data_IF_745385079637
#
_entry.id   IF_745385079637
#
_cell.length_a   1.000
_cell.length_b   1.000
_cell.length_c   1.000
_cell.angle_alpha   90.00
_cell.angle_beta   90.00
_cell.angle_gamma   90.00
#
_symmetry.space_group_name_H-M   'P 1'
#
loop_
_entity.id
_entity.type
_entity.pdbx_description
1 polymer ?
#
# COMPACT_ATOMS: atom_id res chain seq x y z
N UNK A 1 -93.66 -11.30 -36.38
CA UNK A 1 -93.46 -11.63 -35.17
C UNK A 1 -92.43 -10.65 -34.37
N UNK A 2 -93.04 -9.80 -33.36
CA UNK A 2 -91.80 -9.52 -32.13
C UNK A 2 -91.38 -10.28 -31.21
N UNK A 3 -90.28 -10.94 -31.54
CA UNK A 3 -90.09 -12.12 -30.07
C UNK A 3 -88.71 -12.08 -29.93
N UNK A 4 -87.75 -11.54 -30.51
CA UNK A 4 -86.00 -11.64 -30.25
C UNK A 4 -85.49 -10.83 -29.50
N UNK A 5 -85.70 -9.29 -29.60
CA UNK A 5 -85.02 -8.46 -28.99
C UNK A 5 -85.38 -8.58 -27.36
N UNK A 6 -85.45 -9.42 -26.83
CA UNK A 6 -85.87 -9.83 -25.18
C UNK A 6 -85.05 -10.38 -25.02
N UNK A 7 -84.18 -11.22 -25.29
CA UNK A 7 -83.35 -12.18 -25.06
C UNK A 7 -81.88 -11.21 -24.81
N UNK A 8 -81.48 -10.66 -25.61
CA UNK A 8 -80.19 -10.01 -25.24
C UNK A 8 -79.92 -8.63 -24.78
N UNK A 9 -81.35 -8.21 -23.92
CA UNK A 9 -81.44 -7.51 -23.18
C UNK A 9 -81.11 -7.67 -21.69
N UNK A 10 -81.07 -8.70 -21.37
CA UNK A 10 -81.10 -9.49 -20.16
C UNK A 10 -79.59 -10.09 -19.78
N UNK A 11 -79.01 -10.07 -20.74
CA UNK A 11 -77.37 -10.82 -20.27
C UNK A 11 -76.72 -9.44 -20.57
N UNK A 12 -77.06 -8.43 -20.93
CA UNK A 12 -76.15 -7.20 -21.01
C UNK A 12 -76.20 -6.79 -19.65
N UNK A 13 -77.13 -6.96 -18.68
CA UNK A 13 -78.04 -6.21 -17.79
C UNK A 13 -77.29 -6.73 -16.34
N UNK A 14 -76.37 -7.65 -16.12
CA UNK A 14 -75.34 -8.52 -15.23
C UNK A 14 -74.07 -8.40 -15.22
N UNK A 15 -73.74 -7.74 -15.93
CA UNK A 15 -72.35 -7.69 -16.02
C UNK A 15 -72.01 -6.06 -15.75
N UNK A 16 -71.69 -6.06 -14.14
CA UNK A 16 -71.86 -4.55 -13.11
C UNK A 16 -70.56 -4.33 -13.44
N UNK A 17 -70.25 -3.31 -14.46
CA UNK A 17 -68.77 -2.84 -14.68
C UNK A 17 -68.20 -1.99 -12.95
N UNK A 18 -67.53 -2.02 -12.32
CA UNK A 18 -66.95 -2.01 -11.19
C UNK A 18 -67.15 -0.43 -11.25
N UNK A 19 -67.11 0.21 -10.45
CA UNK A 19 -66.72 1.50 -9.76
C UNK A 19 -66.15 2.22 -9.86
N UNK A 20 -65.34 3.59 -10.59
CA UNK A 20 -64.07 4.23 -10.77
C UNK A 20 -63.59 4.03 -9.49
N UNK A 21 -64.08 4.45 -8.23
CA UNK A 21 -63.64 4.25 -7.10
C UNK A 21 -63.11 2.88 -6.38
N UNK A 22 -64.09 1.65 -6.82
CA UNK A 22 -63.73 0.18 -6.78
C UNK A 22 -62.47 0.04 -7.46
N UNK A 23 -62.13 0.13 -8.63
CA UNK A 23 -61.08 -0.36 -9.50
C UNK A 23 -59.95 0.77 -8.69
N UNK A 24 -60.35 1.65 -8.13
CA UNK A 24 -58.71 2.55 -7.68
C UNK A 24 -58.46 2.07 -6.25
N UNK A 25 -59.63 1.15 -5.94
CA UNK A 25 -59.03 0.36 -4.46
C UNK A 25 -58.60 -0.66 -4.26
N UNK A 26 -59.12 -1.76 -5.81
CA UNK A 26 -58.40 -3.00 -6.57
C UNK A 26 -56.93 -2.58 -6.86
N UNK A 27 -56.55 -1.59 -7.74
CA UNK A 27 -55.36 -1.13 -8.23
C UNK A 27 -54.49 -0.15 -6.87
N UNK A 28 -54.98 -0.36 -6.07
CA UNK A 28 -53.53 0.15 -4.94
C UNK A 28 -53.55 -1.28 -3.55
N UNK A 29 -54.75 -2.05 -3.95
CA UNK A 29 -54.12 -3.27 -2.91
C UNK A 29 -53.37 -3.91 -3.94
N UNK A 30 -53.58 -4.37 -5.50
CA UNK A 30 -52.65 -4.82 -6.26
C UNK A 30 -51.47 -4.14 -6.31
N UNK A 31 -51.22 -2.83 -5.84
CA UNK A 31 -49.86 -2.24 -6.05
C UNK A 31 -49.29 -2.56 -4.25
N UNK A 32 -49.90 -2.63 -3.39
CA UNK A 32 -49.32 -2.93 -2.22
C UNK A 32 -48.55 -4.25 -2.33
N UNK A 33 -49.59 -5.18 -2.97
CA UNK A 33 -49.50 -6.56 -2.78
C UNK A 33 -48.15 -6.66 -3.92
N UNK A 34 -47.79 -6.01 -4.89
CA UNK A 34 -47.03 -6.26 -5.67
C UNK A 34 -45.55 -5.50 -4.86
N UNK A 35 -45.59 -4.79 -3.77
CA UNK A 35 -44.60 -3.66 -2.95
C UNK A 35 -43.93 -4.73 -1.96
N UNK A 36 -44.90 -5.55 -1.29
CA UNK A 36 -44.85 -6.58 -0.36
C UNK A 36 -43.95 -7.74 -0.80
N UNK A 37 -44.46 -8.07 -1.75
CA UNK A 37 -43.82 -9.14 -2.76
C UNK A 37 -42.36 -8.91 -3.15
N UNK A 38 -42.61 -8.15 -3.60
CA UNK A 38 -40.79 -7.10 -3.75
C UNK A 38 -39.87 -6.60 -2.85
N UNK A 39 -40.16 -6.79 -1.62
CA UNK A 39 -39.78 -6.60 -0.31
C UNK A 39 -38.89 -7.78 0.27
N UNK A 40 -40.21 -8.56 0.15
CA UNK A 40 -39.86 -10.43 0.57
C UNK A 40 -38.78 -10.80 -0.13
N UNK A 41 -38.64 -10.35 -1.71
CA UNK A 41 -37.68 -10.86 -2.83
C UNK A 41 -36.49 -10.54 -2.49
N UNK A 42 -36.34 -9.04 -1.99
CA UNK A 42 -35.29 -8.77 -1.27
C UNK A 42 -34.45 -8.91 -0.21
N UNK A 43 -35.40 -9.24 0.67
CA UNK A 43 -34.96 -9.78 1.70
C UNK A 43 -34.20 -11.77 1.86
N UNK A 44 -35.26 -12.10 0.69
CA UNK A 44 -34.29 -13.36 0.36
C UNK A 44 -33.50 -13.24 -0.36
N UNK A 45 -33.06 -12.57 -1.09
CA UNK A 45 -31.65 -11.58 -2.22
C UNK A 45 -30.83 -11.50 -1.06
N UNK A 46 -30.97 -10.85 0.29
CA UNK A 46 -30.10 -10.66 1.48
C UNK A 46 -29.62 -11.92 1.79
N UNK A 47 -30.49 -12.55 2.43
CA UNK A 47 -30.04 -14.12 2.96
C UNK A 47 -29.02 -15.14 2.11
N UNK A 48 -29.78 -14.98 0.97
CA UNK A 48 -28.41 -16.02 -0.47
C UNK A 48 -27.56 -15.04 -0.11
N UNK A 49 -27.19 -14.22 0.17
CA UNK A 49 -25.60 -13.39 -0.06
C UNK A 49 -24.65 -13.44 0.89
N UNK A 50 -25.83 -13.65 2.06
CA UNK A 50 -25.41 -14.04 3.13
C UNK A 50 -24.92 -15.03 3.60
N UNK A 51 -25.54 -16.32 3.16
CA UNK A 51 -25.61 -17.79 2.73
C UNK A 51 -24.00 -18.29 2.14
N UNK A 52 -24.03 -17.61 1.40
CA UNK A 52 -22.90 -17.69 0.27
C UNK A 52 -21.37 -16.80 1.12
N UNK A 53 -21.57 -15.59 1.63
CA UNK A 53 -20.76 -15.07 2.52
C UNK A 53 -20.40 -16.13 4.00
N UNK A 54 -20.70 -17.13 4.25
CA UNK A 54 -20.66 -17.92 5.12
C UNK A 54 -20.31 -18.95 4.77
N UNK A 55 -20.22 -19.36 3.37
CA UNK A 55 -19.74 -20.58 2.28
C UNK A 55 -18.11 -20.22 2.43
N UNK A 56 -18.13 -18.64 1.75
CA UNK A 56 -16.94 -18.45 1.63
C UNK A 56 -15.92 -18.39 2.42
N UNK A 57 -16.58 -17.91 4.32
CA UNK A 57 -15.40 -17.74 5.44
C UNK A 57 -15.23 -19.49 5.59
N UNK A 58 -15.95 -20.18 5.26
CA UNK A 58 -15.37 -21.57 5.40
C UNK A 58 -14.66 -22.07 4.59
N UNK A 59 -14.56 -21.47 3.52
CA UNK A 59 -13.44 -21.94 2.58
C UNK A 59 -12.23 -21.51 2.77
N UNK A 60 -11.91 -20.31 3.19
CA UNK A 60 -10.71 -19.79 4.01
C UNK A 60 -10.28 -20.19 5.32
N UNK A 61 -11.28 -20.78 6.59
CA UNK A 61 -11.19 -21.41 7.35
C UNK A 61 -10.62 -22.29 7.29
N UNK A 62 -10.56 -23.52 5.82
CA UNK A 62 -10.28 -24.49 5.44
C UNK A 62 -8.85 -24.34 4.67
N UNK A 63 -9.01 -23.40 4.17
CA UNK A 63 -7.39 -23.27 3.43
C UNK A 63 -6.80 -22.67 4.39
N UNK A 64 -6.88 -21.64 5.64
CA UNK A 64 -6.19 -21.33 6.76
C UNK A 64 -5.35 -22.12 7.50
N UNK A 65 -6.44 -23.17 7.54
CA UNK A 65 -6.17 -24.49 8.76
C UNK A 65 -5.01 -25.76 8.11
N UNK A 66 -5.19 -25.33 6.47
CA UNK A 66 -4.67 -26.33 5.80
C UNK A 66 -2.90 -25.64 5.87
N UNK A 67 -2.62 -24.32 5.47
CA UNK A 67 -1.96 -23.99 5.78
C UNK A 67 -1.45 -23.84 7.23
N UNK A 68 -1.70 -23.75 8.21
CA UNK A 68 -1.27 -23.50 9.14
C UNK A 68 -0.54 -25.14 9.51
N UNK A 69 -1.64 -26.61 9.17
CA UNK A 69 -0.98 -27.78 9.86
C UNK A 69 0.12 -28.00 9.04
N UNK A 70 0.43 -27.61 7.82
CA UNK A 70 1.43 -28.20 7.04
C UNK A 70 2.60 -26.92 7.62
N UNK A 71 2.56 -26.12 7.42
CA UNK A 71 3.08 -25.45 8.40
C UNK A 71 3.99 -25.96 9.35
N UNK A 72 3.22 -26.22 10.54
CA UNK A 72 3.48 -27.20 11.31
C UNK A 72 4.37 -27.85 11.84
N UNK A 73 3.80 -29.34 10.38
CA UNK A 73 3.91 -30.24 10.26
C UNK A 73 5.44 -30.17 9.92
N UNK A 74 6.04 -29.34 8.53
CA UNK A 74 6.96 -29.03 8.24
C UNK A 74 8.16 -28.69 9.28
N UNK A 75 7.56 -27.55 9.98
CA UNK A 75 8.85 -27.29 11.27
C UNK A 75 9.03 -28.08 12.21
N UNK A 76 8.25 -29.23 12.16
CA UNK A 76 8.58 -30.25 13.47
C UNK A 76 8.93 -31.37 12.86
N UNK A 77 8.83 -31.71 11.41
CA UNK A 77 9.40 -32.98 10.83
C UNK A 77 11.01 -32.56 10.73
N UNK A 78 11.57 -31.15 10.25
CA UNK A 78 12.81 -30.74 10.52
C UNK A 78 13.24 -30.80 11.32
N UNK A 79 12.56 -30.33 12.51
CA UNK A 79 13.15 -30.51 14.04
C UNK A 79 13.32 -31.56 14.33
N UNK A 80 12.48 -32.57 14.06
CA UNK A 80 12.84 -34.32 14.39
C UNK A 80 13.38 -35.08 13.52
N UNK A 81 14.13 -34.68 12.22
CA UNK A 81 15.39 -35.23 11.45
C UNK A 81 16.75 -34.61 12.12
N UNK A 82 16.88 -33.26 12.42
CA UNK A 82 17.70 -33.10 13.04
C UNK A 82 18.23 -33.36 14.94
N UNK A 83 17.45 -34.21 15.43
CA UNK A 83 17.50 -35.10 16.25
C UNK A 83 17.87 -35.90 16.40
N UNK A 84 17.73 -36.63 14.79
CA UNK A 84 18.64 -38.13 14.70
C UNK A 84 19.63 -38.40 13.85
N UNK A 85 20.09 -37.33 13.08
CA UNK A 85 21.11 -37.45 12.26
C UNK A 85 22.42 -36.99 12.77
N UNK A 86 23.80 -37.28 12.85
CA UNK A 86 25.22 -37.40 13.39
C UNK A 86 25.72 -36.60 11.74
N UNK A 87 25.93 -35.45 11.94
CA UNK A 87 27.38 -35.28 11.69
C UNK A 87 26.97 -34.93 10.20
N UNK A 88 25.94 -34.02 9.54
CA UNK A 88 26.32 -33.25 8.29
C UNK A 88 25.78 -31.76 8.62
N UNK A 89 26.60 -30.80 8.71
CA UNK A 89 26.55 -29.22 8.91
C UNK A 89 26.08 -28.84 7.62
N UNK A 90 24.64 -29.22 7.69
CA UNK A 90 23.87 -28.44 6.75
C UNK A 90 22.56 -27.88 7.54
N UNK A 91 22.53 -26.62 7.64
CA UNK A 91 21.92 -25.65 8.20
C UNK A 91 20.46 -26.21 8.22
N UNK A 92 19.94 -27.17 7.49
CA UNK A 92 18.56 -27.03 6.86
C UNK A 92 17.46 -27.43 7.95
N UNK A 93 17.72 -27.39 9.68
CA UNK A 93 16.80 -27.00 10.72
C UNK A 93 16.09 -25.93 10.30
N UNK A 94 16.97 -24.85 10.68
CA UNK A 94 16.94 -23.65 10.55
C UNK A 94 15.75 -23.35 9.20
N UNK A 95 16.37 -23.84 8.12
CA UNK A 95 15.43 -23.27 7.19
C UNK A 95 14.02 -23.91 7.03
N UNK A 96 13.93 -25.29 7.59
CA UNK A 96 12.81 -25.96 7.49
C UNK A 96 11.84 -25.42 8.49
N UNK A 97 12.07 -24.77 9.60
CA UNK A 97 11.39 -23.56 10.36
C UNK A 97 11.22 -22.54 9.91
N UNK A 98 11.93 -22.35 9.32
CA UNK A 98 11.76 -20.88 8.68
C UNK A 98 10.18 -21.00 7.53
N UNK A 99 10.90 -22.10 6.65
CA UNK A 99 9.41 -22.33 5.80
C UNK A 99 8.06 -22.70 6.13
N UNK A 100 7.97 -23.36 7.41
CA UNK A 100 7.16 -23.95 8.40
C UNK A 100 6.61 -22.79 8.81
N UNK A 101 7.13 -21.68 9.53
CA UNK A 101 6.63 -20.40 9.68
C UNK A 101 6.23 -19.68 9.22
N UNK A 102 6.62 -19.07 8.45
CA UNK A 102 6.08 -18.71 6.91
C UNK A 102 4.83 -19.00 6.73
N UNK A 103 4.30 -20.16 6.56
CA UNK A 103 3.13 -20.72 5.90
C UNK A 103 2.11 -20.62 6.87
N UNK A 104 2.86 -20.45 8.46
CA UNK A 104 1.37 -20.55 9.53
C UNK A 104 1.51 -19.02 9.68
N UNK A 105 2.29 -18.01 9.49
CA UNK A 105 1.97 -16.58 9.70
C UNK A 105 0.92 -15.92 8.57
N UNK A 106 1.00 -16.90 7.28
CA UNK A 106 0.04 -16.71 6.45
C UNK A 106 -0.89 -17.50 6.50
N UNK A 107 -1.11 -18.74 7.09
CA UNK A 107 -2.67 -19.03 7.48
C UNK A 107 -3.53 -18.03 8.40
N UNK A 108 -2.43 -17.57 9.69
CA UNK A 108 -3.33 -16.85 10.37
C UNK A 108 -3.52 -15.63 9.84
N UNK A 109 -2.85 -15.02 8.84
CA UNK A 109 -3.28 -13.53 8.20
C UNK A 109 -4.04 -14.25 7.75
N UNK A 110 -4.44 -14.79 6.46
CA UNK A 110 -5.25 -15.15 5.91
C UNK A 110 -6.65 -15.22 6.32
N UNK A 111 -6.97 -15.83 7.62
CA UNK A 111 -7.58 -15.85 8.81
C UNK A 111 -8.31 -14.60 9.54
N UNK A 112 -6.96 -13.71 9.90
CA UNK A 112 -7.65 -12.62 10.32
C UNK A 112 -8.08 -11.74 9.62
N UNK A 113 -7.62 -11.85 7.89
CA UNK A 113 -8.21 -10.60 6.96
C UNK A 113 -9.60 -11.57 6.52
N UNK A 114 -10.09 -12.50 6.39
CA UNK A 114 -10.94 -13.77 5.88
C UNK A 114 -12.24 -13.00 6.82
N UNK A 115 -12.04 -12.70 8.52
CA UNK A 115 -12.88 -12.60 9.69
C UNK A 115 -13.31 -11.60 9.65
N UNK A 116 -11.80 -10.45 9.39
CA UNK A 116 -12.29 -8.64 9.07
C UNK A 116 -13.44 -8.74 8.17
N UNK A 117 -13.00 -8.97 6.71
CA UNK A 117 -13.44 -8.62 5.67
C UNK A 117 -15.20 -9.15 5.41
N UNK A 118 -15.51 -10.75 6.12
CA UNK A 118 -16.70 -11.21 6.59
C UNK A 118 -17.62 -10.30 7.24
N UNK A 119 -16.92 -9.96 8.74
CA UNK A 119 -17.66 -8.97 9.37
C UNK A 119 -18.14 -7.66 8.47
N UNK A 120 -17.23 -6.95 8.40
CA UNK A 120 -17.26 -5.82 7.65
C UNK A 120 -19.06 -5.81 6.43
N UNK A 121 -18.85 -6.99 5.23
CA UNK A 121 -19.56 -7.29 4.78
C UNK A 121 -20.91 -7.74 4.93
N UNK A 122 -20.82 -8.34 5.95
CA UNK A 122 -22.18 -8.53 7.00
C UNK A 122 -22.91 -7.06 7.48
N UNK A 123 -21.92 -6.29 7.83
CA UNK A 123 -22.41 -4.90 8.17
C UNK A 123 -23.17 -3.84 7.19
N UNK A 124 -22.30 -4.06 5.94
CA UNK A 124 -22.79 -3.67 5.02
C UNK A 124 -24.82 -4.25 4.36
N UNK A 125 -24.48 -5.30 4.20
CA UNK A 125 -25.68 -6.63 3.72
C UNK A 125 -27.16 -5.75 4.65
N UNK A 126 -26.81 -5.35 6.07
CA UNK A 126 -27.37 -4.86 7.27
C UNK A 126 -28.23 -3.76 6.83
N UNK A 127 -27.44 -2.66 6.33
CA UNK A 127 -28.35 -1.50 5.87
C UNK A 127 -29.29 -1.38 4.82
N UNK A 128 -30.27 -0.71 4.87
CA UNK A 128 -31.38 -0.48 3.97
C UNK A 128 -30.92 -0.41 2.69
N UNK A 129 -29.90 0.91 2.72
CA UNK A 129 -29.43 1.23 1.19
C UNK A 129 -28.18 0.15 0.52
N UNK A 130 -28.39 -0.93 0.63
CA UNK A 130 -27.26 -1.47 0.02
C UNK A 130 -26.65 -0.98 -1.26
N UNK A 131 -25.79 -0.28 -1.77
CA UNK A 131 -24.91 -0.27 -2.85
C UNK A 131 -24.16 -1.29 -3.55
N UNK A 132 -23.83 -1.74 -3.87
CA UNK A 132 -22.77 -2.72 -4.37
C UNK A 132 -21.01 -1.71 -4.20
N UNK A 133 -20.40 -2.13 -3.27
CA UNK A 133 -19.22 -1.33 -3.40
C UNK A 133 -17.96 -2.63 -3.85
N UNK A 134 -17.36 -2.02 -4.72
CA UNK A 134 -16.23 -3.18 -5.36
C UNK A 134 -15.59 -3.44 -3.66
N UNK A 135 -14.87 -4.49 -3.56
CA UNK A 135 -14.41 -4.56 -2.46
C UNK A 135 -12.76 -5.34 -2.71
N UNK A 136 -11.80 -5.23 -1.83
CA UNK A 136 -10.52 -6.04 -2.11
C UNK A 136 -10.88 -7.87 -2.19
N UNK A 137 -10.69 -8.58 -3.34
CA UNK A 137 -10.59 -9.55 -2.93
C UNK A 137 -9.88 -10.37 -2.83
N UNK A 138 -9.93 -11.13 -1.13
CA UNK A 138 -9.36 -11.80 -0.28
C UNK A 138 -8.65 -12.91 -1.26
N UNK A 139 -9.53 -13.55 -2.47
CA UNK A 139 -8.46 -14.59 -3.08
C UNK A 139 -7.03 -14.28 -3.99
N UNK A 140 -7.53 -12.93 -4.31
CA UNK A 140 -6.51 -12.29 -5.24
C UNK A 140 -4.98 -11.73 -4.39
N UNK A 141 -5.17 -11.36 -3.03
CA UNK A 141 -4.19 -11.14 -2.24
C UNK A 141 -3.55 -12.32 -1.58
N UNK A 142 -4.70 -13.45 -1.17
CA UNK A 142 -3.47 -14.11 -0.41
C UNK A 142 -3.23 -15.20 -1.73
N UNK A 143 -3.60 -15.64 -3.22
CA UNK A 143 -3.44 -15.89 -3.98
C UNK A 143 -1.37 -15.09 -4.55
N UNK A 144 -1.81 -13.80 -4.89
CA UNK A 144 -0.42 -13.01 -4.35
C UNK A 144 0.66 -13.21 -3.85
N UNK A 145 0.62 -13.13 -2.17
CA UNK A 145 0.90 -13.42 -1.25
C UNK A 145 1.90 -14.97 -1.28
N UNK A 146 0.94 -15.87 -1.59
CA UNK A 146 1.28 -17.28 -2.10
C UNK A 146 1.97 -17.69 -2.98
N UNK A 147 2.40 -16.82 -4.50
CA UNK A 147 3.10 -16.96 -5.75
C UNK A 147 4.16 -16.80 -5.02
N UNK A 148 3.93 -15.34 -4.40
CA UNK A 148 5.48 -15.34 -4.07
C UNK A 148 6.47 -15.70 -2.87
N UNK A 149 5.66 -16.30 -2.04
CA UNK A 149 6.43 -17.16 -1.20
C UNK A 149 6.51 -18.77 -1.90
N UNK A 150 5.90 -18.66 -2.62
CA UNK A 150 6.12 -20.29 -3.39
C UNK A 150 7.39 -20.31 -4.39
N UNK A 151 7.40 -18.81 -5.35
CA UNK A 151 8.18 -18.90 -6.02
C UNK A 151 10.19 -18.67 -4.97
N UNK A 152 9.57 -18.13 -3.74
CA UNK A 152 10.99 -17.45 -2.76
C UNK A 152 11.51 -18.67 -2.40
N UNK A 153 10.42 -20.01 -1.98
CA UNK A 153 10.78 -20.70 -1.54
C UNK A 153 11.30 -21.83 -2.57
N UNK A 154 10.99 -21.85 -4.05
CA UNK A 154 11.72 -22.69 -5.40
C UNK A 154 13.41 -22.17 -5.28
N UNK A 155 13.67 -20.84 -4.68
CA UNK A 155 14.97 -20.45 -5.25
C UNK A 155 16.16 -21.79 -4.71
N UNK A 156 15.89 -21.75 -3.47
CA UNK A 156 16.73 -22.89 -2.57
C UNK A 156 17.10 -24.36 -3.17
N UNK A 157 15.45 -24.90 -3.79
CA UNK A 157 15.34 -25.61 -4.08
C UNK A 157 15.98 -26.63 -5.71
N UNK A 158 16.54 -24.97 -6.47
CA UNK A 158 16.99 -24.85 -8.03
C UNK A 158 18.61 -24.55 -7.31
N UNK A 159 19.11 -23.86 -6.62
CA UNK A 159 20.40 -23.67 -6.60
C UNK A 159 20.72 -23.99 -5.09
N UNK A 160 21.98 -24.90 -5.61
CA UNK A 160 22.76 -26.34 -4.74
C UNK A 160 23.34 -25.40 -3.64
N UNK A 161 23.47 -24.28 -3.14
CA UNK A 161 23.90 -23.22 -2.00
C UNK A 161 23.61 -22.16 -1.26
N UNK A 162 22.06 -22.21 -1.32
CA UNK A 162 21.43 -21.12 -0.89
C UNK A 162 21.03 -21.36 0.76
N UNK A 163 20.93 -20.39 1.61
CA UNK A 163 20.30 -21.02 2.25
C UNK A 163 19.04 -20.14 3.04
N UNK A 164 17.93 -20.53 3.52
CA UNK A 164 16.99 -20.00 3.79
C UNK A 164 17.03 -19.09 4.47
N UNK A 165 18.15 -19.02 5.20
CA UNK A 165 18.39 -18.10 6.43
C UNK A 165 18.38 -16.40 5.46
N UNK A 166 19.35 -16.72 4.25
CA UNK A 166 19.57 -15.69 3.68
C UNK A 166 18.86 -15.04 3.24
N UNK A 167 17.54 -16.02 2.89
CA UNK A 167 16.14 -15.37 2.68
C UNK A 167 15.47 -13.78 3.52
N UNK A 168 15.67 -14.07 4.70
CA UNK A 168 15.18 -13.02 5.46
C UNK A 168 16.50 -12.01 6.07
N UNK A 169 17.42 -12.17 5.39
CA UNK A 169 18.23 -10.88 4.95
C UNK A 169 17.79 -9.85 4.39
N UNK A 170 17.84 -8.02 4.97
CA UNK A 170 17.59 -7.52 3.71
C UNK A 170 17.91 -7.24 2.30
N UNK A 171 19.22 -7.72 2.53
CA UNK A 171 19.99 -7.79 1.33
C UNK A 171 20.14 -9.50 0.59
N UNK A 172 18.84 -10.08 0.90
CA UNK A 172 18.69 -11.15 -0.20
C UNK A 172 18.13 -11.11 -1.49
N UNK A 173 18.22 -11.98 -2.02
CA UNK A 173 17.70 -11.63 -3.82
C UNK A 173 16.27 -11.79 -3.45
N UNK A 174 15.68 -12.40 -2.98
CA UNK A 174 14.02 -12.53 -2.98
C UNK A 174 13.43 -11.10 -2.28
N UNK A 175 13.96 -10.45 -1.51
CA UNK A 175 13.80 -9.33 -0.66
C UNK A 175 14.26 -8.05 -1.87
N UNK A 176 15.67 -7.92 -2.64
CA UNK A 176 15.64 -7.11 -3.59
C UNK A 176 14.50 -7.46 -4.60
N UNK A 177 14.03 -8.62 -5.23
CA UNK A 177 13.03 -9.00 -5.99
C UNK A 177 11.73 -8.13 -5.63
N UNK A 178 11.77 -8.38 -4.08
CA UNK A 178 10.19 -8.14 -3.72
C UNK A 178 10.26 -6.29 -3.83
N UNK A 179 11.17 -6.13 -2.98
CA UNK A 179 11.60 -4.54 -3.32
C UNK A 179 11.32 -3.93 -4.59
N UNK A 180 12.00 -4.66 -5.74
CA UNK A 180 11.80 -3.94 -7.14
C UNK A 180 10.07 -4.26 -7.55
N UNK A 181 9.69 -5.07 -7.64
CA UNK A 181 8.65 -5.63 -7.93
C UNK A 181 7.47 -4.54 -7.64
N UNK A 182 7.38 -4.75 -5.96
CA UNK A 182 6.66 -3.78 -5.43
C UNK A 182 6.73 -2.10 -5.69
N UNK A 183 7.75 -1.59 -6.21
CA UNK A 183 7.65 -0.34 -6.74
C UNK A 183 7.50 -0.34 -7.69
N UNK A 184 7.88 -0.95 -8.31
CA UNK A 184 7.60 -1.26 -10.29
C UNK A 184 6.13 -1.40 -10.55
N UNK A 185 5.00 -2.01 -9.27
CA UNK A 185 3.99 -2.20 -9.58
C UNK A 185 3.16 -1.22 -9.35
N UNK A 186 3.53 -0.23 -8.42
CA UNK A 186 3.09 0.76 -7.35
C UNK A 186 3.29 2.13 -8.14
N UNK A 187 4.42 1.99 -8.70
CA UNK A 187 4.85 3.53 -9.90
C UNK A 187 3.76 3.10 -11.69
N UNK A 188 4.05 1.81 -11.71
CA UNK A 188 2.87 1.56 -12.73
C UNK A 188 1.50 2.06 -12.70
N UNK A 189 1.18 1.31 -11.62
CA UNK A 189 -0.49 2.11 -11.02
C UNK A 189 -0.47 3.15 -11.07
N UNK A 190 0.28 4.13 -10.38
CA UNK A 190 0.38 5.63 -10.10
C UNK A 190 0.43 6.13 -11.49
N UNK A 191 1.18 5.84 -12.53
CA UNK A 191 1.20 6.24 -13.27
C UNK A 191 -0.39 6.14 -14.51
N UNK A 192 -0.59 5.38 -14.56
CA UNK A 192 -1.98 4.47 -15.52
C UNK A 192 -2.71 5.43 -14.64
N UNK A 193 -2.82 5.62 -13.60
CA UNK A 193 -3.98 6.42 -12.71
C UNK A 193 -4.53 7.62 -12.96
N UNK A 194 -3.21 8.55 -12.70
CA UNK A 194 -3.02 10.23 -12.72
C UNK A 194 -3.19 10.26 -14.44
N UNK A 195 -4.48 10.82 -14.20
CA UNK A 195 -4.44 11.98 -15.81
C UNK A 195 -3.75 12.73 -15.57
N UNK A 196 -2.84 13.29 -16.93
CA UNK A 196 -1.67 14.62 -17.52
C UNK A 196 -2.19 15.72 -16.89
N UNK A 197 -3.60 15.30 -16.88
CA UNK A 197 -4.33 16.96 -16.57
C UNK A 197 -4.17 17.39 -15.15
N UNK A 198 -4.60 16.21 -14.04
CA UNK A 198 -4.78 16.47 -12.73
C UNK A 198 -3.12 17.02 -12.28
N UNK A 199 -2.16 16.82 -13.03
CA UNK A 199 -0.58 17.81 -12.99
C UNK A 199 -0.58 19.28 -12.98
N UNK A 200 -2.35 19.60 -14.02
CA UNK A 200 -2.45 20.95 -14.15
C UNK A 200 -2.85 21.55 -12.71
N UNK A 201 -3.29 21.34 -12.04
CA UNK A 201 -3.68 21.99 -10.65
C UNK A 201 -1.76 22.25 -9.51
N UNK A 202 -1.05 21.73 -9.94
CA UNK A 202 0.45 22.17 -9.57
C UNK A 202 0.56 22.84 -10.67
N UNK A 203 0.57 22.67 -11.70
CA UNK A 203 1.12 23.66 -12.96
C UNK A 203 0.64 25.26 -12.79
N UNK A 204 -0.58 25.24 -12.29
CA UNK A 204 -1.41 26.85 -11.69
C UNK A 204 -0.62 26.90 -10.66
N UNK A 205 -0.26 26.80 -10.27
CA UNK A 205 0.68 27.34 -8.67
C UNK A 205 1.71 27.00 -8.83
N UNK A 206 3.18 27.79 -9.44
CA UNK A 206 4.03 27.26 -10.07
C UNK A 206 4.99 27.68 -8.58
N UNK A 207 4.62 29.12 -7.94
CA UNK A 207 5.18 29.29 -6.92
C UNK A 207 5.35 28.19 -5.51
N UNK A 208 4.57 27.80 -5.30
CA UNK A 208 4.22 26.49 -4.87
C UNK A 208 4.93 25.26 -4.78
N UNK A 209 4.66 24.98 -6.48
CA UNK A 209 5.60 23.86 -6.53
C UNK A 209 7.16 23.70 -6.51
N UNK A 210 7.42 24.84 -6.42
CA UNK A 210 8.81 25.59 -6.22
C UNK A 210 9.61 25.12 -4.74
N UNK A 211 8.35 25.93 -4.07
CA UNK A 211 8.63 26.17 -2.45
C UNK A 211 8.13 24.26 -2.34
N UNK A 212 7.30 23.56 -2.49
CA UNK A 212 7.29 21.88 -2.30
C UNK A 212 9.15 21.33 -2.94
N UNK A 213 9.28 21.76 -4.26
CA UNK A 213 10.65 20.70 -3.93
C UNK A 213 11.85 21.45 -3.56
N UNK A 214 12.00 22.83 -3.09
CA UNK A 214 12.40 23.69 -2.26
C UNK A 214 12.78 22.10 -0.94
N UNK A 215 11.74 22.17 -0.43
CA UNK A 215 11.57 21.76 0.76
C UNK A 215 11.93 20.53 0.80
N UNK A 216 11.78 19.29 -0.40
CA UNK A 216 11.82 18.02 -0.19
C UNK A 216 13.75 17.80 -0.80
N UNK A 217 13.85 18.31 -1.86
CA UNK A 217 15.07 17.82 -2.75
C UNK A 217 16.13 18.76 -2.36
N UNK A 218 15.66 19.89 -1.49
CA UNK A 218 17.15 21.03 -0.94
C UNK A 218 16.91 21.24 0.73
N UNK A 219 16.04 21.62 1.54
CA UNK A 219 15.91 21.90 2.84
C UNK A 219 15.84 20.86 3.68
N UNK A 220 15.59 19.72 3.29
CA UNK A 220 15.33 18.59 4.33
C UNK A 220 17.13 17.49 3.93
N UNK A 221 17.70 17.66 2.78
CA UNK A 221 18.78 17.16 2.56
C UNK A 221 19.98 18.24 3.28
N UNK A 222 19.37 19.12 3.35
CA UNK A 222 20.28 20.33 4.50
C UNK A 222 20.07 20.08 5.52
N UNK A 223 18.82 19.58 6.41
CA UNK A 223 18.59 19.49 7.70
C UNK A 223 19.88 18.52 7.93
N UNK A 224 19.83 16.95 6.93
CA UNK A 224 20.65 16.04 7.43
C UNK A 224 21.94 16.53 7.28
N UNK A 225 22.71 17.21 6.58
CA UNK A 225 24.04 17.71 6.14
C UNK A 225 23.80 18.29 7.35
N UNK A 226 23.42 19.54 7.74
CA UNK A 226 23.79 20.09 9.13
C UNK A 226 23.90 19.33 10.42
N UNK A 227 23.18 18.27 10.66
CA UNK A 227 23.46 17.45 11.63
C UNK A 227 24.03 16.19 11.43
N UNK A 228 24.66 16.21 10.63
CA UNK A 228 26.30 15.31 10.32
C UNK A 228 27.50 15.74 10.51
N UNK A 229 27.18 17.49 9.94
CA UNK A 229 28.20 18.38 10.98
C UNK A 229 28.55 18.90 12.22
N UNK A 230 27.26 18.96 12.91
CA UNK A 230 27.21 18.95 14.73
C UNK A 230 27.36 18.12 15.52
N UNK A 231 26.70 16.82 14.75
CA UNK A 231 26.81 15.33 15.95
C UNK A 231 27.63 14.44 14.78
N UNK A 232 28.33 13.99 16.13
CA UNK A 232 29.48 12.91 16.08
C UNK A 232 28.64 11.76 15.66
N UNK A 233 28.69 11.07 14.20
CA UNK A 233 28.05 9.96 13.66
C UNK A 233 29.01 9.06 13.59
N UNK A 234 29.15 7.66 13.61
CA UNK A 234 29.35 6.78 12.67
C UNK A 234 29.16 6.25 11.21
N UNK A 235 30.22 5.89 11.21
CA UNK A 235 30.16 5.70 9.50
C UNK A 235 28.62 4.80 8.71
N UNK A 236 28.22 4.08 9.41
CA UNK A 236 27.01 3.17 9.60
C UNK A 236 25.85 4.45 9.05
N UNK A 237 26.17 5.27 10.04
CA UNK A 237 24.64 6.34 10.08
C UNK A 237 24.90 7.73 9.44
N UNK A 238 26.40 7.72 9.09
CA UNK A 238 26.59 8.54 8.13
C UNK A 238 26.15 7.97 6.85
N UNK A 239 26.16 7.00 6.27
CA UNK A 239 26.01 6.60 5.15
C UNK A 239 24.61 6.46 4.81
N UNK A 240 23.43 5.65 5.99
CA UNK A 240 22.38 5.50 5.75
C UNK A 240 21.49 6.90 5.58
N UNK A 241 21.99 7.72 6.52
CA UNK A 241 21.21 8.94 6.19
C UNK A 241 21.32 9.97 5.49
N UNK A 242 22.52 9.93 4.46
CA UNK A 242 22.85 10.38 3.34
C UNK A 242 22.63 9.93 2.25
N UNK A 243 21.76 8.93 1.72
CA UNK A 243 21.21 7.80 1.40
C UNK A 243 19.81 8.23 1.17
N UNK A 244 19.51 8.03 2.67
CA UNK A 244 17.93 8.18 2.67
C UNK A 244 17.67 9.62 2.62
N UNK A 245 18.38 11.04 2.25
CA UNK A 245 18.12 12.28 2.37
C UNK A 245 18.05 12.27 0.69
N UNK A 246 19.09 11.35 0.15
CA UNK A 246 19.48 11.63 -1.57
C UNK A 246 18.08 10.74 -1.94
N UNK A 247 16.75 9.90 -1.52
CA UNK A 247 15.98 9.32 -2.35
C UNK A 247 14.46 10.21 -1.75
N UNK A 248 14.23 11.07 -2.56
CA UNK A 248 12.77 11.51 -2.28
C UNK A 248 11.84 10.58 -3.36
N UNK A 249 10.31 11.12 -2.88
CA UNK A 249 9.20 10.34 -3.36
C UNK A 249 8.76 8.57 -2.87
N UNK A 250 8.73 8.19 -1.91
CA UNK A 250 8.41 7.26 -1.69
C UNK A 250 7.00 6.78 -2.47
N UNK A 251 6.49 5.56 -2.80
CA UNK A 251 5.78 4.59 -3.75
C UNK A 251 4.22 5.22 -3.07
N UNK A 252 4.20 5.70 -1.39
CA UNK A 252 2.91 5.81 -0.81
C UNK A 252 3.02 6.86 -0.52
N UNK A 253 3.56 7.97 -1.09
CA UNK A 253 2.90 9.30 -0.16
C UNK A 253 1.69 9.54 -0.01
N UNK A 254 1.64 9.28 -1.61
CA UNK A 254 -0.31 9.87 -1.47
C UNK A 254 -1.23 9.28 -0.15
N UNK A 255 -0.87 8.07 -0.13
CA UNK A 255 -1.90 7.59 1.13
C UNK A 255 -1.12 7.88 2.14
N UNK A 256 0.20 8.30 2.73
CA UNK A 256 0.78 8.46 3.93
C UNK A 256 -0.04 10.21 3.82
N UNK A 257 0.46 11.00 2.89
CA UNK A 257 -0.64 12.49 2.87
C UNK A 257 -2.04 11.96 3.61
N UNK A 258 -2.65 11.58 2.87
CA UNK A 258 -4.08 11.63 2.96
C UNK A 258 -4.38 11.12 4.83
N UNK A 259 -3.56 10.10 5.35
CA UNK A 259 -3.40 9.63 6.88
C UNK A 259 -2.80 10.64 7.32
N UNK A 260 -2.31 11.94 7.30
CA UNK A 260 -2.32 12.71 7.96
C UNK A 260 -3.40 13.84 7.93
N UNK A 261 -4.36 14.04 7.00
CA UNK A 261 -5.41 14.71 6.65
C UNK A 261 -4.84 15.59 5.76
N UNK A 262 -4.02 15.16 4.61
CA UNK A 262 -3.22 15.83 3.74
C UNK A 262 -4.76 15.88 2.09
N UNK A 263 -4.56 16.10 1.37
CA UNK A 263 -5.07 16.54 -0.26
C UNK A 263 -4.61 15.41 -0.94
N UNK A 264 -5.40 14.47 -1.59
CA UNK A 264 -4.79 13.37 -2.26
C UNK A 264 -4.62 13.78 -3.64
N UNK A 265 -4.91 14.91 -4.52
CA UNK A 265 -4.45 15.37 -5.78
C UNK A 265 -3.23 15.78 -5.59
N UNK A 266 -3.07 16.43 -4.57
CA UNK A 266 -1.83 17.14 -5.09
C UNK A 266 -0.46 16.14 -4.24
N UNK A 267 -1.00 15.49 -3.38
CA UNK A 267 0.12 14.17 -2.67
C UNK A 267 0.41 13.49 -3.97
N UNK A 268 -0.47 12.59 -4.84
CA UNK A 268 -0.29 12.87 -6.32
C UNK A 268 0.40 12.78 -6.87
N UNK A 269 0.07 14.53 -7.39
CA UNK A 269 1.02 15.32 -8.31
C UNK A 269 2.20 15.08 -7.75
N UNK A 270 2.80 15.84 -6.49
CA UNK A 270 3.93 15.85 -6.22
C UNK A 270 4.56 14.65 -5.80
N UNK A 271 4.37 13.50 -5.62
CA UNK A 271 5.00 12.14 -6.08
C UNK A 271 5.06 11.75 -7.14
N UNK A 272 4.61 12.00 -8.19
CA UNK A 272 4.74 11.82 -9.58
C UNK A 272 6.26 12.53 -9.83
N UNK A 273 6.26 13.81 -9.75
CA UNK A 273 7.29 14.97 -9.62
C UNK A 273 8.38 14.38 -9.13
N UNK A 274 8.42 14.58 -8.20
CA UNK A 274 9.52 13.92 -7.09
C UNK A 274 9.71 12.57 -7.75
N UNK A 275 9.28 11.71 -8.44
CA UNK A 275 10.00 10.43 -9.02
C UNK A 275 10.55 10.55 -10.33
N UNK A 276 10.12 11.33 -10.93
CA UNK A 276 10.63 11.80 -12.24
C UNK A 276 11.80 12.58 -11.76
N UNK A 277 12.11 13.71 -10.69
CA UNK A 277 12.92 14.54 -10.46
C UNK A 277 14.58 13.48 -9.79
N UNK A 278 13.77 12.46 -9.15
CA UNK A 278 14.27 11.79 -8.71
C UNK A 278 16.02 11.07 -9.37
N UNK A 279 16.15 10.85 -10.61
CA UNK A 279 16.63 10.21 -11.38
C UNK A 279 17.83 11.38 -11.47
N UNK A 280 17.78 12.76 -11.87
CA UNK A 280 18.87 13.92 -10.92
C UNK A 280 18.74 13.99 -9.75
N UNK A 281 18.16 14.29 -9.50
CA UNK A 281 18.54 14.89 -7.73
C UNK A 281 19.36 13.61 -7.24
N UNK A 282 18.88 12.68 -7.25
CA UNK A 282 19.48 11.55 -6.09
C UNK A 282 20.66 11.93 -5.82
N UNK A 283 21.31 11.13 -7.24
CA UNK A 283 23.16 11.51 -7.88
C UNK A 283 23.59 12.43 -7.87
N UNK A 284 23.16 13.80 -7.81
CA UNK A 284 23.50 15.13 -7.52
C UNK A 284 23.47 15.38 -6.09
N UNK A 285 23.08 14.96 -5.30
CA UNK A 285 22.31 15.09 -3.70
C UNK A 285 23.78 13.96 -3.21
N UNK A 286 24.07 12.71 -3.27
CA UNK A 286 24.98 12.03 -3.22
C UNK A 286 26.86 12.21 -3.14
N UNK A 287 26.27 13.29 -4.55
CA UNK A 287 27.80 13.81 -5.24
C UNK A 287 27.90 14.79 -4.49
N UNK A 288 27.20 15.83 -4.08
CA UNK A 288 27.30 17.19 -3.14
C UNK A 288 28.07 16.58 -1.30
N UNK A 289 27.05 15.56 -1.05
CA UNK A 289 27.45 14.88 0.28
C UNK A 289 28.88 13.99 0.34
N UNK A 290 29.18 13.27 -0.85
CA UNK A 290 30.72 13.27 -0.80
C UNK A 290 31.54 14.27 -1.33
N UNK A 291 31.68 14.97 -1.79
CA UNK A 291 32.44 16.34 -1.51
C UNK A 291 32.69 16.78 -0.27
N UNK A 292 31.45 16.50 0.13
CA UNK A 292 31.23 18.07 1.70
C UNK A 292 31.47 17.29 2.74
N UNK A 293 31.22 15.68 2.85
CA UNK A 293 31.44 15.45 4.05
C UNK A 293 32.81 14.83 4.69
N UNK A 294 33.76 14.94 5.09
CA UNK A 294 34.85 14.20 5.43
C UNK A 294 34.68 12.68 6.00
N UNK A 295 35.44 11.90 5.18
CA UNK A 295 35.36 10.61 5.47
C UNK A 295 34.33 9.86 4.74
N UNK A 296 33.47 10.39 4.14
CA UNK A 296 32.72 9.71 3.71
C UNK A 296 33.58 9.01 2.02
N UNK A 297 33.65 8.10 1.71
CA UNK A 297 35.04 7.86 0.61
C UNK A 297 33.96 6.82 -0.16
N UNK A 298 32.54 6.74 -0.66
CA UNK A 298 31.99 5.70 -1.18
C UNK A 298 32.67 5.64 -2.25
N UNK A 299 32.95 4.96 -3.21
CA UNK A 299 33.30 4.89 -4.34
C UNK A 299 31.87 4.45 -5.32
N UNK A 300 30.91 5.52 -5.16
CA UNK A 300 29.76 5.73 -5.77
C UNK A 300 29.58 5.75 -7.15
N UNK A 301 29.51 5.12 -8.07
CA UNK A 301 29.08 5.19 -9.50
C UNK A 301 27.44 6.02 -9.43
N UNK A 302 27.97 7.23 -10.08
CA UNK A 302 26.65 7.98 -9.88
C UNK A 302 25.81 7.88 -11.12
N UNK A 303 26.44 7.39 -12.23
CA UNK A 303 26.13 6.65 -13.13
C UNK A 303 25.14 6.03 -12.86
N UNK A 304 25.56 4.96 -12.49
CA UNK A 304 25.24 3.60 -11.69
C UNK A 304 23.78 3.72 -11.38
N UNK A 305 24.00 4.52 -10.47
CA UNK A 305 22.82 4.84 -9.23
C UNK A 305 21.62 5.76 -10.26
N UNK A 306 22.50 6.41 -10.96
CA UNK A 306 21.34 7.47 -12.34
C UNK A 306 20.12 6.52 -12.43
N UNK A 307 21.04 5.29 -13.36
CA UNK A 307 20.67 4.19 -14.14
C UNK A 307 19.32 3.12 -13.43
N UNK A 308 19.99 2.85 -12.41
CA UNK A 308 18.82 2.01 -11.48
C UNK A 308 17.89 2.81 -10.81
N UNK A 309 18.18 3.95 -10.59
CA UNK A 309 16.59 5.23 -10.20
C UNK A 309 15.46 4.64 -11.47
N UNK A 310 16.06 5.11 -12.95
CA UNK A 310 15.90 5.25 -13.83
C UNK A 310 15.00 4.20 -14.34
N UNK A 311 15.50 2.63 -13.82
CA UNK A 311 15.39 1.80 -14.05
C UNK A 311 13.69 0.99 -13.03
N UNK A 312 14.10 1.57 -11.72
CA UNK A 312 13.34 1.12 -10.51
C UNK A 312 11.81 1.98 -10.44
N UNK A 313 12.40 3.21 -11.06
CA UNK A 313 11.20 3.92 -10.82
C UNK A 313 10.73 4.84 -11.83
N UNK A 314 11.87 5.49 -12.75
CA UNK A 314 11.14 6.05 -13.90
C UNK A 314 10.14 5.08 -14.61
N UNK A 315 11.29 4.14 -14.82
CA UNK A 315 10.45 3.31 -16.42
C UNK A 315 9.21 3.09 -16.07
N UNK A 316 8.84 2.70 -14.97
CA UNK A 316 7.53 1.72 -15.01
C UNK A 316 6.46 3.19 -14.59
N UNK A 317 7.13 4.17 -13.89
CA UNK A 317 6.23 5.13 -14.14
C UNK A 317 5.77 5.75 -15.53
N UNK A 318 6.89 6.29 -16.02
CA UNK A 318 6.54 6.70 -17.59
C UNK A 318 6.10 5.37 -18.57
N UNK A 319 5.97 4.45 -18.33
CA UNK A 319 5.14 3.65 -18.42
C UNK A 319 3.57 3.41 -18.50
N UNK A 320 3.27 3.61 -17.53
CA UNK A 320 1.82 4.06 -16.85
C UNK A 320 1.35 5.23 -17.75
N UNK A 321 2.05 6.13 -17.37
CA UNK A 321 1.45 7.57 -17.91
C UNK A 321 1.46 7.01 -19.43
N UNK A 322 2.35 6.91 -20.44
CA UNK A 322 2.19 6.54 -21.77
C UNK A 322 0.79 5.49 -22.10
N UNK A 323 0.75 4.43 -21.45
CA UNK A 323 -0.66 3.74 -21.64
C UNK A 323 -1.74 4.27 -21.30
N UNK A 324 -1.58 5.05 -20.05
CA UNK A 324 -2.84 6.23 -19.94
C UNK A 324 -3.22 7.60 -20.90
N UNK A 325 -2.31 7.70 -21.73
CA UNK A 325 -2.17 8.62 -22.88
C UNK A 325 -2.52 7.68 -24.01
N UNK A 326 -2.25 6.40 -24.62
CA UNK A 326 -2.87 5.88 -25.58
C UNK A 326 -4.41 5.63 -25.36
N UNK A 327 -4.86 5.19 -24.07
CA UNK A 327 -6.12 5.15 -23.64
C UNK A 327 -6.23 4.87 -22.19
N UNK A 328 -7.26 6.00 -22.26
CA UNK A 328 -7.75 6.27 -20.56
C UNK A 328 -8.49 4.93 -19.87
N UNK A 329 -9.29 4.18 -20.88
CA UNK A 329 -9.63 2.87 -20.31
C UNK A 329 -8.79 1.82 -20.62
N UNK A 330 -7.79 1.63 -21.24
CA UNK A 330 -6.67 0.45 -20.40
C UNK A 330 -6.17 0.63 -19.21
N UNK A 331 -5.97 2.25 -19.30
CA UNK A 331 -4.94 2.24 -18.20
C UNK A 331 -5.92 2.21 -16.53
N UNK A 332 -7.42 2.72 -16.98
CA UNK A 332 -8.12 2.27 -16.13
C UNK A 332 -8.18 1.02 -15.64
N UNK A 333 -8.61 -0.09 -16.24
CA UNK A 333 -8.88 -0.96 -16.05
C UNK A 333 -7.29 -2.10 -15.66
N UNK A 334 -5.93 -1.37 -16.18
CA UNK A 334 -4.41 -2.23 -15.66
C UNK A 334 -4.58 -1.39 -14.29
N UNK A 335 -4.96 -0.01 -14.28
CA UNK A 335 -4.27 0.81 -12.46
C UNK A 335 -5.16 -0.78 -11.90
N UNK A 336 -6.68 -0.44 -12.48
CA UNK A 336 -7.92 -0.92 -11.15
C UNK A 336 -7.11 -2.64 -10.92
N UNK A 337 -6.26 -3.41 -11.72
CA UNK A 337 -5.93 -4.54 -11.50
C UNK A 337 -5.17 -4.70 -10.41
N UNK A 338 -3.76 -4.17 -10.89
CA UNK A 338 -2.37 -3.83 -10.21
C UNK A 338 -2.08 -2.81 -9.13
N UNK A 339 -3.39 -2.34 -8.73
CA UNK A 339 -3.37 -1.42 -7.32
C UNK A 339 -3.92 -2.42 -6.08
N UNK A 340 -4.63 -3.38 -6.29
CA UNK A 340 -4.61 -4.41 -5.14
C UNK A 340 -3.49 -5.43 -5.32
N UNK A 341 -2.63 -5.35 -6.61
CA UNK A 341 -1.68 -6.30 -6.10
C UNK A 341 -0.61 -5.02 -5.56
N UNK A 342 -0.24 -4.05 -5.96
CA UNK A 342 0.73 -3.30 -5.41
C UNK A 342 0.72 -3.27 -4.08
N UNK A 343 -0.67 -2.49 -3.78
CA UNK A 343 -0.61 -2.37 -2.24
C UNK A 343 -1.02 -3.97 -1.18
N UNK A 344 -0.87 -5.02 -2.02
CA UNK A 344 -0.93 -6.29 -0.93
C UNK A 344 0.93 -6.58 -0.91
N UNK A 345 1.42 -6.42 -2.26
CA UNK A 345 2.88 -6.47 -2.38
C UNK A 345 3.85 -5.81 -1.45
N UNK A 346 3.17 -4.34 -1.22
CA UNK A 346 3.76 -3.14 -0.45
C UNK A 346 3.65 -3.77 1.33
N UNK A 347 2.01 -3.96 1.85
CA UNK A 347 1.63 -4.13 2.74
C UNK A 347 2.74 -5.37 3.24
N UNK A 348 2.72 -6.31 2.60
CA UNK A 348 3.75 -7.54 2.54
C UNK A 348 5.36 -7.37 2.85
N UNK A 349 5.65 -6.41 1.82
CA UNK A 349 6.88 -5.87 2.34
C UNK A 349 6.93 -5.39 3.41
N UNK A 350 6.11 -3.96 4.09
CA UNK A 350 6.27 -3.36 5.05
C UNK A 350 6.17 -4.78 6.36
N UNK A 351 5.52 -5.33 6.12
CA UNK A 351 5.29 -6.30 7.46
C UNK A 351 6.69 -7.18 7.65
N UNK A 352 7.28 -7.29 6.64
CA UNK A 352 8.76 -8.36 6.56
C UNK A 352 9.85 -7.06 6.54
N UNK A 353 9.83 -5.60 6.20
CA UNK A 353 10.71 -4.86 6.60
C UNK A 353 10.56 -4.75 8.26
N UNK A 354 9.17 -4.59 8.88
CA UNK A 354 8.76 -4.27 10.17
C UNK A 354 9.67 -5.55 11.29
N UNK A 355 9.29 -6.76 10.33
CA UNK A 355 9.58 -8.11 11.15
C UNK A 355 10.91 -8.17 11.24
N UNK A 356 12.04 -8.57 10.12
CA UNK A 356 13.59 -7.90 10.20
C UNK A 356 14.32 -6.61 11.24
N UNK A 357 13.26 -5.54 10.98
CA UNK A 357 13.31 -4.35 11.79
C UNK A 357 13.47 -4.70 13.29
N UNK A 358 12.36 -5.59 13.74
CA UNK A 358 12.55 -5.59 15.09
C UNK A 358 14.29 -6.60 15.28
N UNK A 359 14.61 -7.34 14.74
CA UNK A 359 16.29 -7.48 15.15
C UNK A 359 17.72 -6.47 14.58
N UNK A 360 16.96 -5.44 14.04
CA UNK A 360 17.98 -5.05 13.38
C UNK A 360 17.88 -3.13 13.87
N UNK A 361 16.61 -2.96 14.46
CA UNK A 361 16.80 -1.74 15.01
C UNK A 361 17.95 -1.41 16.70
N UNK A 362 18.21 -2.90 17.60
CA UNK A 362 19.47 -3.21 18.09
C UNK A 362 20.30 -2.55 17.93
N UNK A 363 20.88 -2.97 16.40
CA UNK A 363 21.92 -2.81 16.10
C UNK A 363 22.47 -1.46 15.59
N UNK A 364 21.02 -0.71 15.22
CA UNK A 364 21.37 0.75 14.50
C UNK A 364 21.60 1.54 16.11
N UNK A 365 21.62 1.12 17.15
CA UNK A 365 22.09 1.58 18.11
C UNK A 365 21.41 2.99 18.21
N UNK A 366 21.12 3.32 19.92
CA UNK A 366 20.15 4.64 20.17
C UNK A 366 20.70 5.89 19.86
N UNK A 367 22.03 5.89 19.37
CA UNK A 367 22.48 7.19 18.58
C UNK A 367 21.95 7.34 16.96
N UNK A 368 21.81 6.66 16.51
CA UNK A 368 20.80 6.63 15.19
C UNK A 368 19.80 7.04 15.15
N UNK A 369 18.87 6.18 16.40
CA UNK A 369 17.72 6.60 16.95
C UNK A 369 17.30 7.98 17.12
N UNK A 370 18.70 8.69 18.22
CA UNK A 370 18.25 9.76 18.23
C UNK A 370 18.86 10.87 17.40
N UNK A 371 19.45 10.68 16.00
CA UNK A 371 19.68 11.53 15.62
C UNK A 371 18.46 11.48 14.37
N UNK A 372 17.82 10.43 14.43
CA UNK A 372 16.26 10.29 13.31
C UNK A 372 15.27 10.94 14.03
N UNK A 373 15.50 11.31 15.20
CA UNK A 373 14.71 11.82 16.24
C UNK A 373 14.68 13.38 15.95
N UNK A 374 16.04 14.05 15.87
CA UNK A 374 16.14 14.65 15.76
C UNK A 374 16.23 15.41 14.05
N UNK A 375 15.89 14.78 13.38
CA UNK A 375 15.73 15.36 12.07
C UNK A 375 14.32 15.32 11.18
N UNK A 376 13.57 14.64 11.99
CA UNK A 376 12.38 14.34 11.68
C UNK A 376 11.25 15.65 12.34
N UNK A 377 11.51 16.50 13.10
CA UNK A 377 10.70 17.71 13.43
C UNK A 377 11.03 18.65 12.76
N UNK A 378 12.20 19.54 12.05
CA UNK A 378 12.68 20.48 11.41
C UNK A 378 12.18 20.29 9.78
N UNK A 379 12.23 18.84 9.60
CA UNK A 379 11.93 18.42 8.40
C UNK A 379 10.04 18.57 8.07
N UNK A 380 9.46 17.73 9.38
CA UNK A 380 7.92 18.05 9.19
C UNK A 380 7.43 20.01 9.48
N UNK A 381 8.56 20.49 10.39
CA UNK A 381 8.02 21.98 10.53
C UNK A 381 8.52 23.09 8.85
N UNK A 382 9.47 22.20 8.28
CA UNK A 382 9.73 23.28 6.97
C UNK A 382 8.97 22.63 5.92
N UNK A 383 8.12 21.73 5.82
CA UNK A 383 7.16 21.38 4.89
C UNK A 383 5.66 21.93 5.53
N UNK A 384 5.63 22.04 6.79
CA UNK A 384 4.64 22.81 7.25
C UNK A 384 4.45 24.54 6.91
N UNK A 385 5.56 25.33 7.06
CA UNK A 385 5.73 26.31 7.14
C UNK A 385 5.79 26.94 4.97
N UNK A 386 6.59 25.71 4.64
CA UNK A 386 6.92 26.25 3.05
C UNK A 386 5.07 25.40 2.31
N UNK A 387 4.32 24.63 2.90
CA UNK A 387 3.10 24.61 2.43
C UNK A 387 1.95 25.38 2.40
N UNK A 388 0.79 25.16 2.18
CA UNK A 388 -0.30 26.17 2.03
C UNK A 388 -0.66 26.80 0.84
N UNK A 389 -1.40 26.25 -0.06
CA UNK A 389 -1.71 26.82 -0.90
C UNK A 389 -2.87 27.57 -0.58
N UNK A 390 -2.87 29.22 -0.73
CA UNK A 390 -4.18 30.23 -0.12
C UNK A 390 -4.34 29.23 1.45
N UNK A 391 -2.74 29.00 1.82
CA UNK A 391 -3.06 29.04 3.71
C UNK A 391 -3.86 27.90 4.57
N UNK A 392 -4.62 26.76 3.56
CA UNK A 392 -4.66 25.72 3.44
C UNK A 392 -4.23 24.39 4.28
N UNK A 393 -4.47 24.36 5.54
CA UNK A 393 -4.26 23.04 6.02
C UNK A 393 -3.52 21.95 5.86
N UNK A 394 -4.44 21.81 4.74
CA UNK A 394 -4.51 19.97 4.12
C UNK A 394 -3.51 19.82 3.21
N UNK A 395 -3.34 20.78 2.42
CA UNK A 395 -1.81 21.52 1.50
C UNK A 395 -0.85 21.37 2.82
N UNK A 396 -0.57 21.91 3.57
CA UNK A 396 0.64 22.03 5.00
C UNK A 396 1.05 20.20 5.33
N UNK A 397 -0.46 19.94 5.67
CA UNK A 397 -0.05 18.25 5.73
C UNK A 397 0.55 17.68 4.61
N UNK A 398 -0.11 17.49 3.45
CA UNK A 398 0.76 17.04 2.56
C UNK A 398 2.69 17.05 2.44
N UNK A 399 2.70 19.08 2.36
CA UNK A 399 3.91 19.12 2.19
C UNK A 399 4.89 18.31 3.09
N UNK A 400 4.68 18.95 4.51
CA UNK A 400 5.09 18.36 5.15
C UNK A 400 5.46 16.86 5.79
N UNK A 401 4.21 15.86 5.52
CA UNK A 401 4.69 14.46 5.59
C UNK A 401 5.39 13.89 4.26
N UNK A 402 5.48 15.07 2.78
CA UNK A 402 5.91 14.56 1.99
C UNK A 402 7.73 15.00 2.07
N UNK A 403 7.94 15.83 2.49
CA UNK A 403 9.77 16.33 3.15
C UNK A 403 9.87 15.38 4.31
N UNK A 404 9.24 14.65 5.00
CA UNK A 404 9.71 13.22 5.94
C UNK A 404 9.62 12.49 5.49
N UNK A 405 8.58 11.80 4.81
CA UNK A 405 8.54 10.45 4.04
C UNK A 405 9.77 10.61 2.37
N UNK A 406 10.62 9.64 2.85
CA UNK A 406 11.64 9.38 2.27
C UNK A 406 11.70 7.73 1.72
N UNK A 407 11.98 7.78 0.55
CA UNK A 407 11.96 6.50 -0.19
C UNK A 407 12.94 5.28 -0.13
N UNK A 408 12.70 4.65 1.14
CA UNK A 408 13.43 3.88 1.93
C UNK A 408 13.86 1.94 0.86
N UNK A 409 13.15 2.14 0.12
CA UNK A 409 12.76 0.74 -0.66
C UNK A 409 13.96 0.98 -2.17
N UNK A 410 14.14 2.34 -2.47
CA UNK A 410 15.47 3.10 -3.21
C UNK A 410 16.88 2.98 -2.39
N UNK A 411 16.43 3.55 -1.29
CA UNK A 411 17.51 3.72 -0.51
C UNK A 411 18.13 2.54 0.00
N UNK A 412 17.44 1.57 0.13
CA UNK A 412 17.99 -0.08 0.65
C UNK A 412 18.53 -0.60 -0.76
N UNK A 413 17.86 -0.23 -1.89
CA UNK A 413 18.45 -0.21 -3.31
C UNK A 413 19.55 -0.17 -3.15
N UNK A 414 20.14 1.36 -3.54
CA UNK A 414 21.36 1.86 -3.39
C UNK A 414 22.21 1.72 -2.04
N UNK A 415 21.66 1.32 -1.17
CA UNK A 415 23.17 0.98 -0.57
C UNK A 415 23.19 -0.44 -0.62
N UNK A 416 22.68 -1.68 -0.98
CA UNK A 416 22.79 -2.80 -1.46
C UNK A 416 23.79 -2.78 -2.48
N UNK A 417 23.79 -2.28 -3.67
CA UNK A 417 24.20 -2.20 -5.18
C UNK A 417 25.79 -1.60 -4.67
N UNK A 418 25.95 -0.64 -3.68
CA UNK A 418 27.36 -0.18 -3.62
C UNK A 418 28.06 -1.02 -2.26
N UNK A 419 27.79 -1.73 -1.99
CA UNK A 419 28.10 -2.59 -0.99
C UNK A 419 28.30 -1.83 0.74
N UNK A 420 27.23 -0.76 0.37
CA UNK A 420 27.27 -0.19 2.26
C UNK A 420 25.96 -0.62 2.79
N UNK A 421 26.20 -2.29 2.81
CA UNK A 421 25.72 -3.40 3.74
C UNK A 421 25.40 -2.28 5.16
N UNK A 422 25.94 -1.88 5.85
CA UNK A 422 26.40 -1.84 7.12
C UNK A 422 25.01 -0.53 7.34
N UNK A 423 24.87 0.08 5.77
CA UNK A 423 23.89 1.13 6.53
C UNK A 423 22.17 0.02 6.74
N UNK A 424 22.26 -0.56 6.43
CA UNK A 424 20.57 -0.93 6.61
C UNK A 424 19.90 -1.32 7.30
N UNK A 425 20.54 -1.43 8.70
CA UNK A 425 19.92 -0.83 10.29
C UNK A 425 19.42 0.12 10.62
N UNK A 426 20.01 0.84 10.05
CA UNK A 426 19.39 2.54 10.16
C UNK A 426 18.32 3.02 9.37
N UNK A 427 18.46 2.25 7.69
CA UNK A 427 17.13 2.20 7.13
C UNK A 427 16.10 2.09 7.19
N UNK A 428 16.00 0.77 7.91
CA UNK A 428 15.30 -0.02 8.63
C UNK A 428 14.75 0.71 9.88
N UNK A 429 15.45 1.47 10.71
CA UNK A 429 14.99 2.13 11.98
C UNK A 429 14.30 3.50 11.41
N UNK A 430 14.80 3.89 10.44
CA UNK A 430 14.30 5.33 9.87
C UNK A 430 12.62 4.60 9.65
N UNK A 431 12.02 3.55 8.82
CA UNK A 431 10.90 3.17 8.28
C UNK A 431 9.86 3.19 9.44
N UNK A 432 10.33 2.58 10.66
CA UNK A 432 9.55 2.23 12.29
C UNK A 432 9.63 3.65 12.54
N UNK A 433 10.76 4.20 12.94
CA UNK A 433 10.63 5.69 14.01
C UNK A 433 10.33 7.14 12.97
N UNK A 434 10.44 6.93 11.33
CA UNK A 434 9.95 8.05 10.73
C UNK A 434 8.30 7.86 11.16
N UNK A 435 7.68 7.23 11.30
CA UNK A 435 6.22 6.56 10.97
C UNK A 435 5.99 7.51 12.58
N UNK A 436 6.26 6.71 13.80
CA UNK A 436 6.55 7.02 15.35
C UNK A 436 6.37 8.25 15.20
N UNK A 437 7.93 8.97 14.82
CA UNK A 437 7.88 10.52 15.68
C UNK A 437 7.01 11.41 14.58
N UNK A 438 6.21 11.33 13.22
CA UNK A 438 5.36 11.69 12.72
C UNK A 438 3.94 11.42 13.14
N UNK A 439 3.23 11.11 13.97
CA UNK A 439 2.39 10.63 14.41
C UNK A 439 1.74 11.91 15.69
N UNK A 440 2.68 12.50 16.21
CA UNK A 440 2.12 13.77 17.04
C UNK A 440 1.49 14.84 15.97
N UNK A 441 2.52 14.87 15.43
CA UNK A 441 1.96 15.96 13.89
C UNK A 441 1.05 15.72 13.24
N UNK A 442 0.77 14.57 12.93
CA UNK A 442 -0.28 13.63 11.90
C UNK A 442 -1.84 14.21 13.03
N UNK A 443 -1.42 13.67 13.82
CA UNK A 443 -2.66 13.44 15.48
C UNK A 443 -2.86 14.87 15.15
N UNK A 444 -2.12 16.19 15.57
CA UNK A 444 -2.82 17.85 15.74
C UNK A 444 -3.23 18.50 14.96
N UNK A 445 -2.28 18.29 13.41
CA UNK A 445 -3.10 18.54 12.06
C UNK A 445 -3.96 18.20 11.69
N UNK A 446 -4.79 17.09 11.92
CA UNK A 446 -6.08 16.13 11.51
C UNK A 446 -7.00 17.35 12.41
N UNK A 447 -6.85 17.12 13.95
CA UNK A 447 -7.42 18.19 14.66
C UNK A 447 -7.90 19.19 14.06
N UNK A 448 -6.87 19.67 13.94
CA UNK A 448 -6.90 21.51 13.37
C UNK A 448 -8.02 20.97 11.77
N UNK A 449 -7.72 20.50 10.82
CA UNK A 449 -8.07 20.54 9.55
C UNK A 449 -9.95 20.70 10.29
N UNK A 450 -10.05 19.11 11.39
CA UNK A 450 -11.75 19.13 11.67
C UNK A 450 -12.08 20.14 12.39
N UNK A 451 -11.71 20.67 12.97
CA UNK A 451 -12.23 21.98 13.70
C UNK A 451 -12.98 23.10 12.79
N UNK A 452 -12.01 23.37 11.06
CA UNK A 452 -12.30 24.13 10.40
C UNK A 452 -13.48 23.82 9.89
N UNK A 453 -13.66 22.27 9.83
CA UNK A 453 -14.55 21.88 8.91
C UNK A 453 -15.81 21.84 9.30
N UNK A 454 -16.17 22.33 10.94
CA UNK A 454 -17.48 22.69 12.22
C UNK A 454 -17.35 24.11 12.13
#
# INVERSE_FOLDING_TARGET
MPGENFALTKIMSEEQFPNSNELAIELTEFAQHRIALAEERTELARERTRAAQERTLMAWIRTSLSMLAFGFGISRFFEYLEKTETGRNINASAEGRLLGLSLMVLGIFALIVALISHWFTLKNIQKKDFKYIPNWSLGFIVGTILLFIGSAAFIPLVADNFNLTDIFTLDSQVIKNLIALTIFTIMLTMGAKIPLTDFASVKNHPKFLAKSLLSVLVLFPLIVFLILLVFPTNKATAIALIILAASPGPPLLTKRAMMAGGRMNFGASLQVILSLSAVIFTPLILFIFAQLIPGYQGNINFLLVAKQIAIVQLLPLSLGLIIREISAELAEEISNLLFNIANTLFFVMVLFAIFISFNLIPLAGWQAAGIIALIIPPGLIIGHLLGGIEQRLDTRSTLATATVARNVGLALFIAIANGATIAIPILAAYLILGVILSLPYNIWIKKQIAALAT
#
